data_IF_029299572274
#
_entry.id   IF_029299572274
#
_cell.length_a   1.000
_cell.length_b   1.000
_cell.length_c   1.000
_cell.angle_alpha   90.00
_cell.angle_beta   90.00
_cell.angle_gamma   90.00
#
_symmetry.space_group_name_H-M   'P 1'
#
loop_
_entity.id
_entity.type
_entity.pdbx_description
1 polymer ?
#
# COMPACT_ATOMS: atom_id res chain seq x y z
N UNK A 1 1.64 6.70 -1.18
CA UNK A 1 1.79 5.92 -0.31
C UNK A 1 1.53 6.62 1.18
N UNK A 2 2.25 6.38 2.18
CA UNK A 2 2.51 7.16 3.40
C UNK A 2 2.05 8.41 4.04
N UNK A 3 1.94 9.40 3.25
CA UNK A 3 1.78 10.69 3.05
C UNK A 3 0.35 10.96 3.12
N UNK A 4 -0.20 10.53 2.11
CA UNK A 4 -1.39 10.68 1.80
C UNK A 4 -2.51 9.82 2.59
N UNK A 5 -1.77 8.56 3.25
CA UNK A 5 -2.73 8.07 4.42
C UNK A 5 -2.63 8.45 5.41
N UNK A 6 -1.30 8.95 6.04
CA UNK A 6 -1.63 10.01 7.16
C UNK A 6 -2.32 11.15 7.12
N UNK A 7 -2.19 11.59 6.17
CA UNK A 7 -3.39 13.09 5.71
C UNK A 7 -4.69 12.57 5.72
N UNK A 8 -5.07 11.48 5.21
CA UNK A 8 -6.43 10.82 5.17
C UNK A 8 -6.50 10.72 6.88
N UNK A 9 -6.00 10.07 7.75
CA UNK A 9 -6.57 9.82 8.95
C UNK A 9 -5.99 10.98 10.18
N UNK A 10 -5.49 11.96 9.78
CA UNK A 10 -5.17 13.02 10.58
C UNK A 10 -6.60 13.65 9.86
N UNK A 11 -6.89 14.17 8.87
CA UNK A 11 -7.66 14.82 8.42
C UNK A 11 -9.14 14.77 8.87
N UNK A 12 -9.09 13.18 9.32
CA UNK A 12 -11.06 12.60 9.90
C UNK A 12 -10.80 13.09 11.48
N UNK A 13 -9.63 13.73 12.19
CA UNK A 13 -9.78 14.34 13.45
C UNK A 13 -9.69 15.15 13.63
N UNK A 14 -10.68 16.52 12.55
CA UNK A 14 -11.16 17.85 12.98
C UNK A 14 -9.73 18.65 12.48
N UNK A 15 -7.91 18.33 12.44
CA UNK A 15 -7.44 18.99 12.02
C UNK A 15 -6.91 19.73 10.62
N UNK A 16 -6.29 20.95 10.87
CA UNK A 16 -6.28 21.67 9.33
C UNK A 16 -4.57 21.19 9.19
N UNK A 17 -4.79 20.00 8.24
CA UNK A 17 -3.77 19.51 7.71
C UNK A 17 -3.06 19.57 5.70
N UNK A 18 -2.15 20.14 5.95
CA UNK A 18 -1.89 20.78 4.63
C UNK A 18 -0.51 19.52 4.37
N UNK A 19 -1.00 18.89 2.90
CA UNK A 19 -0.24 17.64 1.88
C UNK A 19 0.72 18.78 0.99
N UNK A 20 1.83 18.42 1.16
CA UNK A 20 2.85 19.03 0.00
C UNK A 20 3.40 17.75 -0.46
N UNK A 21 3.77 18.13 -2.18
CA UNK A 21 4.29 16.82 -2.44
C UNK A 21 4.55 17.01 -4.04
N UNK A 22 5.19 16.48 -5.24
CA UNK A 22 4.65 16.69 -6.63
C UNK A 22 3.53 16.51 -7.08
N UNK A 23 3.55 17.35 -8.03
CA UNK A 23 2.07 17.22 -8.79
C UNK A 23 2.20 15.45 -9.57
N UNK A 24 0.82 15.10 -10.24
CA UNK A 24 0.83 13.86 -10.28
C UNK A 24 1.23 13.79 -12.00
N UNK A 25 1.56 12.92 -12.81
CA UNK A 25 1.89 13.22 -14.08
C UNK A 25 0.99 13.02 -15.18
N UNK A 26 0.17 13.83 -15.05
CA UNK A 26 -0.56 13.86 -16.34
C UNK A 26 -0.78 12.71 -17.81
N UNK A 27 0.58 12.06 -17.80
CA UNK A 27 0.86 11.33 -18.96
C UNK A 27 1.26 9.89 -18.34
N UNK A 28 0.49 9.16 -18.34
CA UNK A 28 0.75 7.60 -18.37
C UNK A 28 2.19 7.31 -18.66
N UNK A 29 2.58 7.52 -19.81
CA UNK A 29 3.77 6.94 -19.85
C UNK A 29 5.21 7.68 -19.38
N UNK A 30 4.86 9.01 -18.64
CA UNK A 30 5.61 9.77 -17.97
C UNK A 30 5.50 9.21 -16.84
N UNK A 31 4.97 8.85 -16.11
CA UNK A 31 4.50 7.82 -14.86
C UNK A 31 5.46 6.59 -14.80
N UNK A 32 5.22 5.85 -16.04
CA UNK A 32 6.26 4.91 -16.23
C UNK A 32 7.53 4.42 -16.49
N UNK A 33 7.97 5.90 -16.77
CA UNK A 33 9.63 5.99 -16.74
C UNK A 33 10.37 5.64 -16.12
N UNK A 34 11.38 5.05 -16.05
CA UNK A 34 12.81 4.69 -15.06
C UNK A 34 12.92 5.79 -13.88
N UNK A 35 12.88 6.89 -14.40
CA UNK A 35 12.60 7.68 -13.27
C UNK A 35 11.67 8.11 -12.07
N UNK A 36 11.38 7.23 -11.79
CA UNK A 36 9.80 6.81 -11.38
C UNK A 36 9.59 8.34 -10.08
N UNK A 37 8.11 8.66 -11.00
CA UNK A 37 7.25 9.96 -9.45
C UNK A 37 7.37 8.89 -8.06
N UNK A 38 7.75 7.71 -8.15
CA UNK A 38 7.10 7.41 -6.75
C UNK A 38 7.36 5.90 -6.75
N UNK A 39 7.46 5.18 -5.80
CA UNK A 39 7.84 3.73 -5.24
C UNK A 39 6.36 3.36 -5.05
N UNK A 40 5.70 4.37 -5.66
CA UNK A 40 4.09 3.23 -5.80
C UNK A 40 3.17 3.09 -6.79
N UNK A 41 3.86 3.38 -8.20
CA UNK A 41 3.42 3.39 -9.85
C UNK A 41 3.64 2.06 -9.68
N UNK A 42 2.39 1.37 -9.67
CA UNK A 42 2.67 -0.22 -10.39
C UNK A 42 1.31 -0.85 -10.75
N UNK A 43 0.74 -1.14 -11.24
CA UNK A 43 -0.29 -1.97 -11.94
C UNK A 43 -1.31 -2.54 -10.71
N UNK A 44 -0.50 -3.25 -10.11
CA UNK A 44 -0.92 -4.36 -8.40
C UNK A 44 -0.01 -3.97 -7.26
N UNK A 45 -0.05 -4.07 -6.20
CA UNK A 45 1.11 -4.39 -5.11
C UNK A 45 0.45 -5.73 -4.16
N UNK A 46 1.25 -6.87 -4.10
CA UNK A 46 0.74 -7.39 -3.48
C UNK A 46 1.01 -7.53 -1.73
N UNK A 47 -0.63 -7.96 -1.63
CA UNK A 47 -0.42 -7.59 0.15
C UNK A 47 -0.59 -9.20 0.77
N UNK A 48 0.01 -9.05 2.03
CA UNK A 48 0.02 -10.18 2.91
C UNK A 48 0.24 -10.22 4.19
N UNK A 49 -0.28 -11.23 5.32
CA UNK A 49 0.45 -11.28 6.69
C UNK A 49 1.40 -12.07 6.72
N UNK A 50 2.38 -11.72 6.69
CA UNK A 50 3.81 -12.41 6.59
C UNK A 50 4.47 -11.34 7.09
N UNK A 51 4.54 -10.79 8.14
CA UNK A 51 5.64 -9.71 8.82
C UNK A 51 6.64 -10.30 8.65
N UNK A 52 7.56 -9.93 9.13
CA UNK A 52 9.24 -10.53 9.38
C UNK A 52 9.58 -10.62 11.24
N UNK A 53 8.25 -10.11 11.90
CA UNK A 53 8.45 -10.39 12.98
C UNK A 53 6.97 -9.65 13.84
N UNK A 54 6.65 -9.79 14.80
CA UNK A 54 5.40 -9.89 15.32
C UNK A 54 4.48 -8.49 15.51
N UNK A 55 5.52 -7.47 15.28
CA UNK A 55 5.40 -6.14 14.86
C UNK A 55 4.82 -5.56 13.51
N UNK A 56 5.29 -6.31 12.95
CA UNK A 56 5.04 -6.07 10.77
C UNK A 56 4.02 -7.14 10.57
N UNK A 57 3.87 -8.51 11.39
CA UNK A 57 2.68 -9.11 11.31
C UNK A 57 1.00 -8.28 11.68
N UNK A 58 1.22 -7.77 13.24
CA UNK A 58 -0.06 -7.56 13.54
C UNK A 58 0.17 -6.00 12.51
N UNK A 59 0.53 -5.55 11.75
CA UNK A 59 0.53 -3.98 11.45
C UNK A 59 -0.02 -4.63 10.06
N UNK A 60 0.44 -5.55 9.18
CA UNK A 60 0.29 -6.09 8.05
C UNK A 60 -1.46 -6.46 7.71
N UNK A 61 -1.75 -7.25 9.22
CA UNK A 61 -3.43 -7.77 9.34
C UNK A 61 -3.97 -6.80 9.99
N UNK A 62 -3.81 -5.38 10.42
CA UNK A 62 -4.56 -4.42 11.06
C UNK A 62 -5.16 -3.88 9.56
N UNK A 63 -3.97 -3.37 8.87
CA UNK A 63 -3.70 -3.36 7.59
C UNK A 63 -4.98 -3.51 6.03
N UNK A 64 -5.12 -4.73 6.40
CA UNK A 64 -5.63 -5.73 5.25
C UNK A 64 -7.40 -5.81 6.31
N UNK A 65 -7.19 -5.61 7.20
CA UNK A 65 -8.74 -5.72 7.76
C UNK A 65 -9.30 -4.67 8.05
N UNK A 66 -8.93 -3.42 7.44
CA UNK A 66 -9.20 -1.98 6.91
C UNK A 66 -9.74 -1.88 5.52
N UNK A 67 -9.07 -2.94 4.66
CA UNK A 67 -9.37 -2.72 3.30
C UNK A 67 -10.74 -2.66 2.90
N UNK A 68 -11.86 -3.37 3.07
CA UNK A 68 -13.64 -3.78 2.81
C UNK A 68 -13.91 -2.40 3.16
N UNK A 69 -13.97 -1.86 4.46
CA UNK A 69 -13.98 -0.11 5.38
C UNK A 69 -13.26 0.93 4.18
N UNK A 70 -12.28 0.49 3.75
CA UNK A 70 -11.69 1.94 2.75
C UNK A 70 -12.59 1.61 1.36
N UNK A 71 -12.65 0.78 0.93
CA UNK A 71 -13.28 0.61 -0.34
C UNK A 71 -14.83 1.27 -0.20
N UNK A 72 -15.68 0.84 0.60
CA UNK A 72 -17.06 0.92 1.34
C UNK A 72 -17.33 2.72 1.34
N UNK A 73 -15.95 3.41 2.12
CA UNK A 73 -16.14 4.79 2.10
C UNK A 73 -15.63 5.32 0.49
N UNK A 74 -14.55 4.88 -0.18
CA UNK A 74 -14.34 5.43 -1.19
C UNK A 74 -14.98 5.18 -2.62
N UNK A 75 -16.15 4.06 -2.49
CA UNK A 75 -16.69 3.77 -3.74
C UNK A 75 -15.53 3.02 -4.94
N UNK A 76 -14.59 2.88 -4.54
CA UNK A 76 -13.46 2.40 -5.56
C UNK A 76 -13.26 1.01 -4.95
N UNK A 77 -13.14 -0.02 -5.97
CA UNK A 77 -12.85 -1.70 -5.31
C UNK A 77 -11.20 -1.18 -5.88
N UNK A 78 -10.44 -2.37 -5.00
CA UNK A 78 -8.83 -2.22 -4.69
C UNK A 78 -8.30 -3.10 -4.31
N UNK A 79 -8.67 -4.05 -3.56
CA UNK A 79 -8.45 -5.30 -3.08
C UNK A 79 -8.98 -6.68 -3.35
N UNK A 80 -8.33 -7.42 -3.75
CA UNK A 80 -8.51 -8.97 -4.52
C UNK A 80 -8.37 -10.03 -3.66
N UNK A 81 -8.87 -10.22 -3.29
CA UNK A 81 -8.76 -11.55 -2.36
C UNK A 81 -8.14 -13.06 -3.07
N UNK A 82 -6.81 -13.34 -3.16
CA UNK A 82 -6.17 -14.28 -4.32
C UNK A 82 -5.72 -15.53 -3.51
N UNK A 83 -5.31 -15.41 -2.36
CA UNK A 83 -4.56 -16.22 -1.30
C UNK A 83 -3.43 -15.65 -1.49
N UNK A 84 -2.36 -16.50 -1.01
CA UNK A 84 -0.77 -16.11 -1.08
C UNK A 84 -0.28 -17.85 -0.63
N UNK A 85 0.70 -18.21 -1.81
CA UNK A 85 1.73 -19.43 -1.55
C UNK A 85 3.17 -18.47 -1.72
N UNK A 86 3.75 -19.14 -0.50
CA UNK A 86 5.40 -19.02 -0.46
C UNK A 86 6.05 -20.12 0.05
N UNK A 87 7.08 -20.07 -1.31
CA UNK A 87 8.48 -21.34 -1.07
C UNK A 87 9.35 -20.86 -0.98
N UNK A 88 9.96 -21.72 0.16
CA UNK A 88 11.38 -21.31 0.58
C UNK A 88 11.84 -22.46 0.43
N UNK A 89 13.56 -22.17 -0.22
CA UNK A 89 14.17 -23.20 -0.47
C UNK A 89 14.95 -23.44 0.58
N UNK A 90 15.20 -24.89 0.95
CA UNK A 90 16.03 -25.23 2.04
C UNK A 90 17.59 -24.61 1.30
N UNK A 91 18.49 -23.98 1.81
CA UNK A 91 19.95 -23.75 1.44
C UNK A 91 20.80 -25.24 1.59
N UNK A 92 21.33 -25.74 0.51
CA UNK A 92 21.68 -26.93 0.74
C UNK A 92 23.21 -26.69 0.97
N UNK A 93 23.56 -26.17 2.01
CA UNK A 93 25.08 -26.55 2.74
C UNK A 93 25.78 -27.71 3.68
N UNK A 94 26.14 -28.68 3.58
CA UNK A 94 26.80 -29.48 4.03
C UNK A 94 27.37 -29.53 5.20
#
# INVERSE_FOLDING_TARGET
>A
MFGSSAAKYLSTNQANVALIGPEEPLNKLVASSQLSFGAYYDQARITRRLGWDEVWASTDSRSINRFCGIETASGIPFFYESGSLVLMAKSIFS
#
